data_IF_195617014880
#
_entry.id   IF_195617014880
#
_cell.length_a   1.000
_cell.length_b   1.000
_cell.length_c   1.000
_cell.angle_alpha   90.00
_cell.angle_beta   90.00
_cell.angle_gamma   90.00
#
_symmetry.space_group_name_H-M   'P 1'
#
loop_
_entity.id
_entity.type
_entity.pdbx_description
1 polymer ?
#
# COMPACT_ATOMS: atom_id res chain seq x y z
N UNK A 1 -21.71 -17.42 -0.01
CA UNK A 1 -20.08 -16.88 -0.07
C UNK A 1 -20.62 -15.42 -0.11
N UNK A 2 -19.99 -14.60 0.88
CA UNK A 2 -20.12 -13.00 1.34
C UNK A 2 -19.39 -12.13 -0.16
N UNK A 3 -20.27 -11.61 -1.35
CA UNK A 3 -19.53 -10.79 -2.19
C UNK A 3 -19.04 -9.61 -1.70
N UNK A 4 -18.90 -9.12 -0.34
CA UNK A 4 -18.65 -7.74 0.27
C UNK A 4 -16.91 -8.91 0.41
N UNK A 5 -16.79 -9.85 1.04
CA UNK A 5 -15.73 -10.45 1.21
C UNK A 5 -14.59 -10.72 -0.19
N UNK A 6 -15.70 -11.32 -1.11
CA UNK A 6 -14.74 -11.38 -2.52
C UNK A 6 -14.41 -10.11 -2.79
N UNK A 7 -14.77 -8.80 -3.63
CA UNK A 7 -14.64 -7.57 -3.31
C UNK A 7 -13.41 -6.94 -2.81
N UNK A 8 -13.86 -7.35 -1.14
CA UNK A 8 -12.41 -6.66 -0.95
C UNK A 8 -10.92 -7.80 -0.98
N UNK A 9 -11.16 -9.08 -1.47
CA UNK A 9 -10.08 -10.06 -1.25
C UNK A 9 -8.87 -9.38 -3.24
N UNK A 10 -10.70 -8.99 -4.32
CA UNK A 10 -10.23 -8.67 -5.32
C UNK A 10 -9.40 -7.19 -5.06
N UNK A 11 -9.85 -6.30 -4.71
CA UNK A 11 -9.33 -5.03 -4.01
C UNK A 11 -7.97 -4.84 -3.59
N UNK A 12 -7.72 -5.80 -2.84
CA UNK A 12 -6.77 -6.30 -1.72
C UNK A 12 -5.31 -6.58 -2.86
N UNK A 13 -5.87 -7.90 -3.36
CA UNK A 13 -5.02 -8.00 -4.32
C UNK A 13 -4.36 -7.62 -5.62
N UNK A 14 -5.53 -6.34 -6.14
CA UNK A 14 -4.97 -5.55 -6.92
C UNK A 14 -3.94 -4.47 -6.08
N UNK A 15 -4.30 -3.73 -4.91
CA UNK A 15 -3.15 -3.25 -3.96
C UNK A 15 -1.85 -3.39 -4.01
N UNK A 16 -1.60 -4.82 -3.74
CA UNK A 16 -1.04 -5.70 -3.72
C UNK A 16 0.08 -5.16 -5.23
N UNK A 17 -0.41 -5.85 -6.18
CA UNK A 17 -0.05 -5.61 -7.63
C UNK A 17 0.83 -4.21 -7.62
N UNK A 18 0.01 -3.39 -7.43
CA UNK A 18 0.71 -2.21 -7.60
C UNK A 18 1.35 -1.62 -6.74
N UNK A 19 1.59 -2.08 -5.54
CA UNK A 19 2.83 -1.85 -4.57
C UNK A 19 3.88 -2.73 -4.85
N UNK A 20 4.04 -3.95 -5.43
CA UNK A 20 5.11 -5.07 -6.15
C UNK A 20 5.34 -4.02 -7.48
N UNK A 21 4.64 -3.66 -8.67
CA UNK A 21 5.43 -2.59 -9.86
C UNK A 21 5.46 -1.93 -9.19
N UNK A 22 4.94 -1.00 -8.58
CA UNK A 22 6.02 0.53 -8.04
C UNK A 22 7.05 0.36 -7.33
N UNK A 23 7.68 -0.80 -6.52
CA UNK A 23 8.93 -1.61 -6.32
C UNK A 23 9.72 -1.41 -7.17
N UNK A 24 8.89 -2.43 -8.18
CA UNK A 24 10.16 -3.42 -9.19
C UNK A 24 9.97 -2.41 -10.27
N UNK A 25 9.32 -1.03 -10.59
CA UNK A 25 9.61 -0.66 -11.98
C UNK A 25 10.68 0.60 -11.52
N UNK A 26 11.35 1.08 -12.90
CA UNK A 26 12.47 1.68 -13.00
C UNK A 26 12.44 2.52 -13.48
N UNK A 27 11.22 3.25 -12.68
CA UNK A 27 10.01 4.71 -13.11
C UNK A 27 10.55 5.65 -12.06
N UNK A 28 12.25 5.11 -10.77
CA UNK A 28 12.18 6.18 -9.93
C UNK A 28 13.66 7.08 -10.55
N UNK A 29 13.53 8.02 -10.11
CA UNK A 29 15.14 8.57 -11.07
C UNK A 29 16.07 8.49 -10.64
N UNK A 30 16.48 7.25 -10.14
CA UNK A 30 17.39 6.36 -10.55
C UNK A 30 17.22 4.81 -11.03
N UNK A 31 15.87 4.57 -11.65
CA UNK A 31 15.71 3.39 -11.63
C UNK A 31 15.21 2.60 -10.75
N UNK A 32 15.38 1.57 -10.24
CA UNK A 32 15.02 0.55 -9.44
C UNK A 32 14.64 0.74 -7.88
N UNK A 33 14.08 1.02 -6.93
CA UNK A 33 14.24 1.24 -5.73
C UNK A 33 14.99 0.18 -4.71
N UNK A 34 15.20 -0.72 -4.88
CA UNK A 34 15.60 -2.06 -4.25
C UNK A 34 17.23 -2.60 -5.00
N UNK A 35 17.22 -1.91 -6.44
CA UNK A 35 18.26 -1.88 -7.16
C UNK A 35 19.15 -1.34 -7.45
N UNK A 36 18.96 -0.61 -8.60
CA UNK A 36 20.16 0.01 -9.41
C UNK A 36 20.17 1.25 -8.37
N UNK A 37 18.98 1.83 -7.97
CA UNK A 37 19.06 2.88 -6.84
C UNK A 37 20.07 2.59 -5.48
N UNK A 38 20.18 1.69 -5.12
CA UNK A 38 21.05 1.31 -3.56
C UNK A 38 22.27 0.96 -4.33
N UNK A 39 22.40 0.22 -5.48
CA UNK A 39 23.88 -0.24 -5.61
C UNK A 39 24.44 0.89 -6.52
N UNK A 40 23.62 2.16 -6.67
CA UNK A 40 24.58 3.45 -7.97
C UNK A 40 25.36 4.14 -7.27
N UNK A 41 26.31 3.69 -7.59
CA UNK A 41 27.51 4.63 -7.11
C UNK A 41 28.03 6.68 -7.46
N UNK A 42 27.18 6.51 -8.46
CA UNK A 42 26.82 8.40 -8.38
C UNK A 42 25.78 8.89 -7.96
N UNK A 43 25.39 8.35 -6.55
CA UNK A 43 24.34 8.89 -6.27
C UNK A 43 24.73 8.74 -4.69
N UNK A 44 24.46 10.28 -3.92
CA UNK A 44 25.14 10.53 -2.59
C UNK A 44 24.51 9.11 -1.63
N UNK A 45 25.43 9.05 -0.81
CA UNK A 45 25.46 8.21 0.29
C UNK A 45 23.99 8.45 1.03
N UNK A 46 23.65 9.91 1.52
CA UNK A 46 22.37 10.07 1.91
C UNK A 46 21.15 9.79 1.15
N UNK A 47 20.90 9.76 -0.14
CA UNK A 47 19.89 9.18 -0.86
C UNK A 47 19.70 7.85 -1.08
N UNK A 48 21.29 7.15 -0.79
CA UNK A 48 20.83 5.47 -0.90
C UNK A 48 20.29 5.21 0.80
N UNK A 49 19.97 5.92 1.32
CA UNK A 49 19.72 5.55 2.92
C UNK A 49 18.01 5.56 2.79
N UNK A 50 17.51 6.75 2.02
CA UNK A 50 16.46 7.43 1.90
C UNK A 50 15.72 6.08 1.05
N UNK A 51 16.62 5.93 -0.25
CA UNK A 51 15.94 4.58 -1.16
C UNK A 51 15.34 3.34 -0.24
N UNK A 52 16.68 3.12 0.70
CA UNK A 52 16.73 2.00 1.13
C UNK A 52 15.83 1.77 2.31
N UNK A 53 15.36 2.73 2.90
CA UNK A 53 14.18 3.14 4.06
C UNK A 53 12.79 2.88 3.10
N UNK A 54 12.63 3.52 2.07
CA UNK A 54 11.59 3.80 1.31
C UNK A 54 11.13 2.37 1.23
N UNK A 55 12.33 1.58 0.54
CA UNK A 55 11.71 -0.11 -0.01
C UNK A 55 11.70 -0.64 0.98
N UNK A 56 12.11 -0.79 1.91
CA UNK A 56 11.89 -1.31 3.12
C UNK A 56 10.31 -1.27 3.48
N UNK A 57 10.13 0.32 3.63
CA UNK A 57 8.59 0.39 4.29
C UNK A 57 7.81 -0.15 3.51
N UNK A 58 7.91 0.10 2.01
CA UNK A 58 7.19 -0.53 1.05
C UNK A 58 6.94 -2.62 0.90
N UNK A 59 8.03 -2.94 1.15
CA UNK A 59 8.02 -3.96 1.37
C UNK A 59 7.33 -4.93 2.70
N UNK A 60 7.68 -3.80 3.60
CA UNK A 60 6.74 -4.61 4.63
C UNK A 60 5.43 -4.01 4.53
N UNK A 61 5.07 -2.58 3.82
CA UNK A 61 3.58 -2.85 3.47
C UNK A 61 3.31 -3.75 2.76
N UNK A 62 3.83 -4.30 1.55
CA UNK A 62 3.85 -5.77 1.07
C UNK A 62 2.82 -7.14 1.54
N UNK A 63 4.15 -7.07 2.81
CA UNK A 63 4.05 -8.57 3.51
C UNK A 63 2.83 -8.48 4.22
N UNK A 64 3.07 -7.04 5.02
CA UNK A 64 1.42 -6.92 5.98
C UNK A 64 0.18 -7.15 5.09
N UNK A 65 0.12 -6.61 3.90
CA UNK A 65 -1.05 -6.64 2.92
C UNK A 65 -1.36 -8.09 2.58
N UNK A 66 0.15 -8.74 1.88
CA UNK A 66 -0.28 -10.02 1.83
C UNK A 66 -0.81 -11.16 3.08
N UNK A 67 -0.31 -11.05 4.60
CA UNK A 67 -1.05 -11.76 5.42
C UNK A 67 -2.78 -11.27 5.68
N UNK A 68 -2.91 -9.87 5.07
CA UNK A 68 -4.36 -9.64 5.32
C UNK A 68 -4.78 -10.23 4.17
N UNK A 69 -4.45 -10.26 2.68
CA UNK A 69 -4.92 -11.58 2.27
C UNK A 69 -5.08 -12.50 2.35
N UNK A 70 -4.50 -13.51 3.00
CA UNK A 70 -4.17 -14.71 3.60
C UNK A 70 -5.79 -14.86 4.72
N UNK A 71 -5.63 -13.87 5.63
CA UNK A 71 -6.52 -13.93 6.61
C UNK A 71 -8.04 -14.01 5.53
N UNK A 72 -8.32 -12.74 4.72
CA UNK A 72 -9.73 -12.65 3.88
C UNK A 72 -9.88 -14.04 3.25
N UNK A 73 -9.25 -14.79 2.83
CA UNK A 73 -9.29 -16.12 2.18
C UNK A 73 -9.53 -16.87 3.21
N UNK A 74 -8.90 -16.99 3.79
CA UNK A 74 -9.01 -18.43 5.23
C UNK A 74 -10.67 -17.64 5.40
N UNK A 75 -10.99 -16.59 6.15
CA UNK A 75 -12.17 -16.46 6.55
C UNK A 75 -13.44 -16.15 5.27
N UNK A 76 -13.07 -16.53 3.72
CA UNK A 76 -14.06 -17.56 3.33
C UNK A 76 -14.12 -18.29 2.95
N UNK A 77 -12.97 -19.65 3.87
CA UNK A 77 -13.45 -20.65 3.66
C UNK A 77 -13.88 -20.95 4.92
N UNK A 78 -13.29 -20.40 6.54
CA UNK A 78 -13.71 -20.57 7.50
C UNK A 78 -14.94 -19.37 8.00
N UNK A 79 -16.00 -19.70 8.77
CA UNK A 79 -16.86 -18.50 9.16
C UNK A 79 -16.57 -17.93 10.61
N UNK A 80 -15.44 -17.83 10.54
CA UNK A 80 -14.96 -16.94 11.44
C UNK A 80 -15.19 -15.88 11.79
N UNK A 81 -15.92 -15.17 12.23
CA UNK A 81 -16.20 -13.74 12.92
C UNK A 81 -15.11 -12.72 13.09
N UNK A 82 -13.89 -12.94 13.29
CA UNK A 82 -12.84 -12.12 13.30
C UNK A 82 -11.79 -12.69 12.64
N UNK A 83 -12.07 -12.97 11.33
CA UNK A 83 -11.02 -12.61 10.12
C UNK A 83 -11.46 -11.65 9.52
N UNK A 84 -12.54 -11.03 9.57
CA UNK A 84 -13.06 -9.53 8.38
C UNK A 84 -12.15 -8.37 9.10
N UNK A 85 -12.38 -8.19 10.71
CA UNK A 85 -12.09 -7.27 11.14
C UNK A 85 -9.88 -7.18 11.73
N UNK A 86 -10.00 -8.72 11.53
CA UNK A 86 -8.42 -8.70 11.53
C UNK A 86 -7.62 -8.04 10.23
N UNK A 87 -8.40 -8.22 9.05
CA UNK A 87 -7.74 -8.84 7.85
C UNK A 87 -7.95 -6.75 7.64
N UNK A 88 -9.06 -6.06 7.58
CA UNK A 88 -9.11 -4.60 7.97
C UNK A 88 -7.85 -3.79 8.48
N UNK A 89 -7.74 -4.37 9.69
CA UNK A 89 -6.78 -3.69 10.65
C UNK A 89 -5.45 -3.69 9.91
N UNK A 90 -5.01 -5.15 9.19
CA UNK A 90 -4.02 -5.21 8.72
C UNK A 90 -3.54 -4.49 7.09
N UNK A 91 -4.68 -4.25 6.67
CA UNK A 91 -5.00 -3.60 5.25
C UNK A 91 -4.75 -2.09 5.58
N UNK A 92 -4.97 -1.82 6.61
CA UNK A 92 -4.90 -0.47 7.88
C UNK A 92 -3.31 0.39 7.68
N UNK A 93 -2.97 -0.62 8.72
CA UNK A 93 -1.12 -0.96 9.02
C UNK A 93 -0.61 -0.71 7.19
N UNK A 94 -0.82 -2.11 6.65
CA UNK A 94 0.03 -1.44 4.96
C UNK A 94 -0.05 -0.60 4.67
N UNK A 95 -1.52 -0.12 4.71
CA UNK A 95 -1.78 1.13 3.87
C UNK A 95 -1.10 2.74 4.61
N UNK A 96 -0.71 2.41 6.14
CA UNK A 96 0.01 3.55 6.36
C UNK A 96 1.57 3.47 6.03
N UNK A 97 2.12 2.27 6.09
CA UNK A 97 3.29 2.02 5.92
C UNK A 97 3.85 2.27 4.30
N UNK A 98 3.03 2.09 3.55
CA UNK A 98 3.20 2.68 2.20
C UNK A 98 2.94 4.21 1.84
N UNK A 99 1.96 5.13 3.02
CA UNK A 99 2.32 6.38 2.84
C UNK A 99 3.01 6.68 3.77
N UNK A 100 3.51 6.34 4.84
CA UNK A 100 5.03 6.92 5.32
C UNK A 100 6.08 6.43 4.44
N UNK A 101 6.05 5.49 3.57
CA UNK A 101 7.04 5.40 2.61
C UNK A 101 7.30 6.66 1.65
N UNK A 102 6.10 6.77 0.95
CA UNK A 102 6.25 7.81 -0.03
C UNK A 102 6.43 9.23 0.47
N UNK A 103 5.84 9.29 1.78
CA UNK A 103 6.06 10.81 2.59
C UNK A 103 7.43 10.76 3.01
N UNK A 104 8.13 10.04 3.32
CA UNK A 104 9.83 10.07 3.42
C UNK A 104 11.09 10.39 2.60
N UNK A 105 10.14 9.42 1.12
CA UNK A 105 10.52 10.05 -0.02
C UNK A 105 10.43 11.32 -0.36
N UNK A 106 9.21 11.86 -0.71
CA UNK A 106 9.21 13.08 -1.17
C UNK A 106 9.65 14.74 -0.06
N UNK A 107 9.60 14.15 1.29
CA UNK A 107 10.28 14.90 2.46
C UNK A 107 11.82 15.26 2.15
N UNK A 108 12.31 14.13 1.78
CA UNK A 108 13.81 13.87 1.92
C UNK A 108 14.45 14.55 0.39
N UNK A 109 13.63 14.13 -0.52
CA UNK A 109 14.02 14.44 -2.29
C UNK A 109 13.64 15.28 -2.76
N UNK A 110 12.23 16.36 -2.41
CA UNK A 110 11.32 17.15 -3.23
C UNK A 110 10.96 17.93 -2.47
N UNK A 111 11.08 19.24 -2.24
CA UNK A 111 10.28 20.54 -1.92
C UNK A 111 8.54 20.81 -1.94
N UNK A 112 8.02 19.99 -3.21
CA UNK A 112 6.80 19.79 -3.57
C UNK A 112 5.72 18.11 -3.03
N UNK A 113 5.95 18.28 -1.65
CA UNK A 113 5.16 17.07 -0.62
C UNK A 113 3.94 17.38 -0.84
N UNK A 114 3.10 18.76 -1.13
CA UNK A 114 1.88 19.14 -0.91
C UNK A 114 0.31 18.24 -2.28
N UNK A 115 1.47 18.11 -3.11
CA UNK A 115 0.17 17.23 -4.42
C UNK A 115 -0.05 15.98 -3.95
N UNK A 116 1.07 15.27 -3.48
CA UNK A 116 1.41 14.12 -3.11
C UNK A 116 0.38 13.64 -2.06
N UNK A 117 0.09 14.38 -0.78
CA UNK A 117 -0.77 14.51 -0.06
C UNK A 117 -2.02 14.71 -0.13
N UNK A 118 -1.98 15.79 -1.34
CA UNK A 118 -3.81 15.69 -1.85
C UNK A 118 -4.16 14.44 -2.50
N UNK A 119 -2.81 13.77 -3.38
CA UNK A 119 -3.39 12.46 -4.16
C UNK A 119 -3.76 12.09 -3.08
N UNK A 120 -2.95 11.27 -2.23
CA UNK A 120 -3.18 10.60 -0.81
C UNK A 120 -4.75 10.88 -0.29
N UNK A 121 -4.92 11.77 -0.05
CA UNK A 121 -6.27 12.65 0.48
C UNK A 121 -7.58 12.41 -0.48
N UNK A 122 -7.51 12.57 -1.42
CA UNK A 122 -7.97 12.12 -2.46
C UNK A 122 -8.64 10.66 -2.73
N UNK A 123 -7.46 9.78 -2.60
CA UNK A 123 -7.84 8.28 -2.27
C UNK A 123 -8.43 8.12 -1.18
N UNK A 124 -8.75 8.50 -0.37
CA UNK A 124 -9.09 8.18 0.88
C UNK A 124 -10.33 8.32 1.52
N UNK A 125 -10.70 9.80 0.84
CA UNK A 125 -11.91 10.29 0.54
C UNK A 125 -12.69 9.63 -0.62
N UNK A 126 -12.45 9.27 -1.33
CA UNK A 126 -13.36 8.58 -2.59
C UNK A 126 -13.64 7.26 -2.08
N UNK A 127 -12.80 6.21 -1.43
CA UNK A 127 -12.68 5.18 -0.67
C UNK A 127 -13.50 5.16 0.63
N UNK A 128 -13.86 6.16 1.37
CA UNK A 128 -15.13 6.51 2.27
C UNK A 128 -16.32 6.69 1.61
N UNK A 129 -16.18 7.58 0.51
CA UNK A 129 -17.34 7.76 -0.17
C UNK A 129 -18.12 6.42 -0.70
N UNK A 130 -17.05 5.67 -1.23
CA UNK A 130 -17.45 4.55 -2.28
C UNK A 130 -18.19 3.42 -1.19
N UNK A 131 -17.65 3.42 -0.27
CA UNK A 131 -17.57 2.43 1.16
C UNK A 131 -19.58 2.83 1.62
N UNK A 132 -19.14 4.40 1.92
CA UNK A 132 -20.49 4.69 2.29
C UNK A 132 -21.71 4.16 1.40
N UNK A 133 -21.43 4.84 0.08
CA UNK A 133 -22.67 4.56 -0.98
C UNK A 133 -23.10 3.24 -0.72
N UNK A 134 -22.24 2.12 -0.72
CA UNK A 134 -22.43 0.70 -0.16
C UNK A 134 -23.72 0.08 0.24
N UNK A 135 -23.01 0.91 1.84
CA UNK A 135 -24.06 1.01 2.90
C UNK A 135 -25.50 1.07 2.98
N UNK A 136 -25.67 2.59 2.42
CA UNK A 136 -26.59 2.82 1.55
C UNK A 136 -27.25 2.39 1.31
N UNK A 137 -27.67 1.32 -0.27
CA UNK A 137 -28.11 0.30 -0.64
C UNK A 137 -28.92 -0.70 0.27
N UNK A 138 -29.92 -0.56 0.12
CA UNK A 138 -30.87 -1.38 1.50
C UNK A 138 -31.12 -2.63 0.14
N UNK A 139 -30.95 -3.77 0.82
CA UNK A 139 -30.68 -5.23 -0.04
C UNK A 139 -32.41 -5.39 0.20
#
# INVERSE_FOLDING_TARGET
MDKSKISFAVGLGIAILFLIVAVSISGWTCGTVLGTCVENSSISDKYKDVYKTVGGLLVCAILINLMALAIVIAGCVTSQAWTTPAALGLTWLGGIFALAAVAYYYDQMSTVYSPMLAVIGMTGTLAMAISNSLSMIPE
#
